data_IF_606647465716
#
_entry.id   IF_606647465716
#
_cell.length_a   1.000
_cell.length_b   1.000
_cell.length_c   1.000
_cell.angle_alpha   90.00
_cell.angle_beta   90.00
_cell.angle_gamma   90.00
#
_symmetry.space_group_name_H-M   'P 1'
#
loop_
_entity.id
_entity.type
_entity.pdbx_description
1 polymer ?
#
# COMPACT_ATOMS: atom_id res chain seq x y z
N UNK A 1 18.33 21.35 -11.97
CA UNK A 1 19.40 22.17 -12.11
C UNK A 1 20.72 21.51 -13.17
N UNK A 2 21.19 20.78 -13.44
CA UNK A 2 22.06 20.02 -14.23
C UNK A 2 21.74 20.07 -15.81
N UNK A 3 20.55 20.21 -16.14
CA UNK A 3 19.98 20.06 -17.56
C UNK A 3 19.73 21.58 -18.22
N UNK A 4 19.49 22.51 -17.55
CA UNK A 4 19.47 23.82 -18.15
C UNK A 4 21.14 24.25 -18.58
N UNK A 5 22.34 23.58 -17.63
CA UNK A 5 23.60 23.67 -18.17
C UNK A 5 24.09 22.94 -19.25
N UNK A 6 23.54 21.35 -19.56
CA UNK A 6 24.16 20.22 -20.00
C UNK A 6 23.50 20.67 -21.76
N UNK A 7 22.14 20.90 -22.04
CA UNK A 7 21.37 21.46 -23.70
C UNK A 7 20.23 22.60 -23.66
N UNK A 8 21.09 23.80 -23.66
CA UNK A 8 20.06 24.89 -23.97
C UNK A 8 19.42 24.73 -24.89
N UNK A 9 19.69 24.28 -25.80
CA UNK A 9 19.27 24.40 -27.42
C UNK A 9 18.34 23.59 -27.40
N UNK A 10 17.83 22.49 -26.78
CA UNK A 10 16.83 21.51 -26.88
C UNK A 10 15.86 20.81 -26.09
N UNK A 11 15.01 21.40 -25.29
CA UNK A 11 14.11 21.53 -24.46
C UNK A 11 13.64 20.03 -24.31
N UNK A 12 13.34 19.53 -25.65
CA UNK A 12 12.78 18.09 -25.15
C UNK A 12 13.48 17.12 -25.07
N UNK A 13 14.71 17.10 -25.51
CA UNK A 13 15.61 16.44 -25.03
C UNK A 13 16.24 16.39 -23.39
N UNK A 14 16.20 17.50 -22.66
CA UNK A 14 16.60 18.16 -21.89
C UNK A 14 14.99 17.76 -20.69
N UNK A 15 13.82 17.57 -21.45
CA UNK A 15 12.60 17.05 -20.86
C UNK A 15 13.01 15.28 -19.91
N UNK A 16 13.14 15.02 -21.58
CA UNK A 16 13.56 13.07 -21.54
C UNK A 16 15.05 13.06 -20.42
N UNK A 17 16.00 13.40 -21.06
CA UNK A 17 17.29 13.57 -20.21
C UNK A 17 16.81 13.63 -18.26
N UNK A 18 16.55 14.48 -18.17
CA UNK A 18 15.91 15.09 -16.50
C UNK A 18 15.12 13.72 -15.72
N UNK A 19 13.87 12.88 -16.52
CA UNK A 19 13.20 12.42 -16.54
C UNK A 19 13.55 10.98 -16.46
N UNK A 20 14.46 10.21 -17.56
CA UNK A 20 15.52 9.51 -17.60
C UNK A 20 16.29 9.29 -16.32
N UNK A 21 17.16 9.98 -16.23
CA UNK A 21 17.70 10.27 -14.81
C UNK A 21 17.20 10.18 -13.50
N UNK A 22 15.91 11.03 -13.68
CA UNK A 22 14.99 10.92 -12.79
C UNK A 22 14.79 9.35 -12.37
N UNK A 23 14.43 8.56 -13.36
CA UNK A 23 13.95 7.15 -13.14
C UNK A 23 14.91 6.69 -12.47
N UNK A 24 15.81 6.31 -13.08
CA UNK A 24 17.49 5.91 -13.04
C UNK A 24 17.49 5.83 -11.49
N UNK A 25 17.58 7.09 -10.81
CA UNK A 25 17.98 7.55 -9.32
C UNK A 25 17.27 6.86 -8.46
N UNK A 26 15.28 6.73 -8.54
CA UNK A 26 14.70 6.53 -7.86
C UNK A 26 15.09 4.86 -8.19
N UNK A 27 14.81 4.25 -9.08
CA UNK A 27 15.37 2.29 -9.35
C UNK A 27 16.61 2.16 -8.28
N UNK A 28 18.09 3.13 -8.59
CA UNK A 28 18.70 3.08 -7.99
C UNK A 28 18.67 3.47 -6.30
N UNK A 29 17.80 4.27 -5.61
CA UNK A 29 17.16 4.06 -4.41
C UNK A 29 16.30 3.33 -3.90
N UNK A 30 15.59 2.78 -4.63
CA UNK A 30 15.05 1.28 -4.38
C UNK A 30 15.75 -0.14 -3.80
N UNK A 31 16.81 0.04 -5.22
CA UNK A 31 17.93 -0.79 -5.01
C UNK A 31 19.26 -1.06 -3.83
N UNK A 32 18.95 0.92 -3.50
CA UNK A 32 20.12 0.45 -2.69
C UNK A 32 19.25 0.48 -1.00
N UNK A 33 18.20 0.26 -0.85
CA UNK A 33 17.39 0.02 0.45
C UNK A 33 17.15 -0.83 1.06
N UNK A 34 18.08 -2.32 0.63
CA UNK A 34 18.14 -3.58 0.90
C UNK A 34 19.85 -3.13 1.78
N UNK A 35 20.58 -2.36 1.13
CA UNK A 35 21.81 -1.90 1.82
C UNK A 35 21.86 -1.29 2.39
N UNK A 36 21.25 -0.12 2.52
CA UNK A 36 21.15 0.60 3.49
C UNK A 36 20.77 0.42 4.99
N UNK A 37 19.77 -0.28 4.96
CA UNK A 37 19.43 -1.02 6.33
C UNK A 37 20.04 -2.17 6.56
N UNK A 38 20.98 -3.10 6.21
CA UNK A 38 22.11 -3.39 6.87
C UNK A 38 22.96 -2.54 7.29
N UNK A 39 23.26 -1.57 6.44
CA UNK A 39 24.19 -0.39 7.32
C UNK A 39 23.83 0.52 8.58
N UNK A 40 22.80 0.66 8.41
CA UNK A 40 21.88 1.27 9.86
C UNK A 40 21.42 0.13 11.03
N UNK A 41 21.79 -1.06 10.77
CA UNK A 41 21.68 -2.21 11.80
C UNK A 41 23.12 -2.14 11.87
N UNK A 42 24.02 -2.17 11.36
CA UNK A 42 25.76 -1.94 11.96
C UNK A 42 26.05 -0.57 12.65
N UNK A 43 25.51 0.62 12.48
CA UNK A 43 26.17 2.05 12.86
C UNK A 43 25.46 2.14 13.88
N UNK A 44 25.70 2.65 15.07
CA UNK A 44 24.57 3.39 16.33
C UNK A 44 25.42 4.90 16.18
N UNK A 45 24.07 5.15 16.78
CA UNK A 45 23.94 7.00 17.01
C UNK A 45 23.95 7.82 16.12
N UNK A 46 24.98 8.94 15.92
CA UNK A 46 24.26 10.22 15.10
C UNK A 46 25.06 9.59 13.59
N UNK A 47 26.18 8.72 13.20
CA UNK A 47 26.81 8.50 12.32
C UNK A 47 25.53 7.55 11.44
N UNK A 48 24.60 6.67 12.18
CA UNK A 48 23.31 6.17 11.40
C UNK A 48 22.97 7.01 10.77
N UNK A 49 22.10 8.54 11.83
CA UNK A 49 21.30 9.46 11.64
C UNK A 49 22.13 10.47 9.90
N UNK A 50 23.42 10.50 9.91
CA UNK A 50 24.44 11.25 8.72
C UNK A 50 24.02 10.43 7.75
N UNK A 51 23.55 9.14 7.95
CA UNK A 51 23.80 8.22 6.19
C UNK A 51 22.13 8.11 6.29
N UNK A 52 21.23 8.15 6.47
CA UNK A 52 20.06 8.43 6.67
C UNK A 52 19.86 9.25 5.55
N UNK A 53 20.25 10.43 6.38
CA UNK A 53 20.17 12.16 6.04
C UNK A 53 20.65 12.07 4.27
N UNK A 54 21.66 11.71 4.50
CA UNK A 54 22.78 11.84 2.84
C UNK A 54 21.61 10.89 1.97
N UNK A 55 21.14 9.88 2.40
CA UNK A 55 20.22 8.78 1.65
C UNK A 55 18.76 8.95 1.31
N UNK A 56 18.63 10.69 2.19
CA UNK A 56 17.09 10.82 1.85
C UNK A 56 17.04 12.09 0.69
N UNK A 57 18.49 12.59 0.86
CA UNK A 57 18.73 13.41 0.51
C UNK A 57 19.20 13.52 -1.39
N UNK A 58 19.43 12.50 -1.31
CA UNK A 58 19.33 11.71 -2.69
C UNK A 58 18.23 10.92 -3.48
N UNK A 59 17.74 10.81 -2.30
CA UNK A 59 16.22 10.63 -2.89
C UNK A 59 15.46 11.52 -3.26
N UNK A 60 15.84 12.54 -2.56
CA UNK A 60 14.59 13.93 -3.23
C UNK A 60 15.34 14.63 -3.89
N UNK A 61 16.86 14.74 -4.39
CA UNK A 61 17.16 14.94 -5.58
C UNK A 61 16.84 14.29 -6.79
N UNK A 62 16.32 12.96 -6.63
CA UNK A 62 16.18 12.28 -7.52
C UNK A 62 14.24 12.41 -7.73
N UNK A 63 13.49 12.39 -6.92
CA UNK A 63 12.16 12.80 -7.03
C UNK A 63 11.50 14.17 -7.82
N UNK A 64 12.78 15.31 -7.56
CA UNK A 64 12.73 16.76 -8.14
C UNK A 64 13.00 16.43 -9.18
N UNK A 65 14.10 15.81 -9.80
CA UNK A 65 14.40 15.44 -11.02
C UNK A 65 13.11 15.29 -12.11
N UNK A 66 12.76 14.03 -11.39
CA UNK A 66 11.43 13.00 -12.01
C UNK A 66 10.42 14.06 -12.38
N UNK A 67 10.11 14.65 -11.33
CA UNK A 67 8.94 15.57 -11.24
C UNK A 67 9.08 16.76 -12.32
N UNK A 68 10.44 17.03 -12.38
CA UNK A 68 10.66 18.54 -13.11
C UNK A 68 10.59 17.85 -14.56
N UNK A 69 10.91 16.69 -15.07
CA UNK A 69 11.50 16.08 -16.20
C UNK A 69 9.31 16.09 -17.42
N UNK A 70 8.65 15.29 -15.79
CA UNK A 70 6.99 15.07 -15.96
C UNK A 70 6.40 16.50 -16.83
N UNK A 71 6.88 17.46 -15.88
CA UNK A 71 5.91 18.94 -16.05
C UNK A 71 6.43 19.44 -17.48
N UNK A 72 7.96 19.41 -17.49
CA UNK A 72 8.59 19.83 -18.87
C UNK A 72 8.15 18.42 -20.51
N UNK A 73 8.14 17.58 -19.74
CA UNK A 73 7.19 16.69 -21.43
C UNK A 73 5.91 17.47 -20.93
N UNK A 74 4.75 17.12 -20.02
CA UNK A 74 3.48 17.98 -20.01
C UNK A 74 3.48 19.11 -20.95
N UNK A 75 4.21 19.83 -20.60
CA UNK A 75 4.42 21.31 -20.85
C UNK A 75 4.63 21.04 -22.70
N UNK A 76 5.55 20.34 -23.13
CA UNK A 76 5.75 20.43 -24.69
C UNK A 76 4.50 19.48 -25.09
N UNK A 77 4.36 18.70 -24.83
CA UNK A 77 3.16 17.32 -25.70
C UNK A 77 1.83 17.43 -25.15
N UNK A 78 1.47 18.00 -24.14
CA UNK A 78 -0.07 18.14 -23.79
C UNK A 78 -0.76 19.53 -23.89
N UNK A 79 -1.30 19.65 -24.76
CA UNK A 79 -1.64 21.21 -25.19
C UNK A 79 -0.90 22.18 -24.76
N UNK A 80 -0.18 21.90 -26.15
CA UNK A 80 0.94 23.24 -25.86
C UNK A 80 0.82 24.70 -26.34
N UNK A 81 -0.77 24.98 -26.88
CA UNK A 81 -0.88 26.07 -27.27
C UNK A 81 -2.44 26.72 -26.10
N UNK A 82 -2.63 25.84 -25.11
CA UNK A 82 -3.94 26.00 -24.27
C UNK A 82 -3.07 25.53 -22.60
N UNK A 83 -2.13 25.86 -22.17
CA UNK A 83 -1.54 26.17 -21.04
C UNK A 83 -2.40 25.80 -19.63
N UNK A 84 -3.39 26.98 -19.75
CA UNK A 84 -4.13 26.86 -18.32
C UNK A 84 -5.28 26.08 -18.48
N UNK A 85 -5.47 25.29 -19.18
CA UNK A 85 -6.01 24.15 -19.42
C UNK A 85 -6.08 22.87 -19.62
N UNK A 86 -4.68 22.55 -19.86
CA UNK A 86 -3.57 21.53 -19.87
C UNK A 86 -3.46 21.40 -18.13
N UNK A 87 -2.97 22.44 -17.63
CA UNK A 87 -2.67 22.35 -16.34
C UNK A 87 -4.29 22.05 -14.94
N UNK A 88 -5.38 22.73 -15.31
CA UNK A 88 -6.43 22.14 -14.94
C UNK A 88 -6.82 20.94 -15.12
N UNK A 89 -6.63 20.23 -16.15
CA UNK A 89 -6.74 18.79 -17.02
C UNK A 89 -6.00 17.99 -15.65
N UNK A 90 -4.60 18.23 -15.39
CA UNK A 90 -3.93 17.07 -15.09
C UNK A 90 -3.82 17.23 -13.73
N UNK A 91 -4.06 18.47 -13.27
CA UNK A 91 -4.46 18.31 -11.74
C UNK A 91 -5.78 17.71 -11.60
N UNK A 92 -6.75 18.12 -11.95
CA UNK A 92 -8.14 17.10 -11.74
C UNK A 92 -7.69 15.60 -11.58
N UNK A 93 -7.02 15.63 -13.14
CA UNK A 93 -7.54 13.90 -13.04
C UNK A 93 -6.26 13.24 -12.26
N UNK A 94 -5.22 13.69 -12.09
CA UNK A 94 -4.23 13.36 -10.95
C UNK A 94 -5.11 13.47 -9.14
N UNK A 95 -5.60 14.50 -9.22
CA UNK A 95 -6.70 14.45 -7.78
C UNK A 95 -7.26 13.01 -8.06
N UNK A 96 -8.32 12.91 -8.88
CA UNK A 96 -9.05 12.18 -8.77
C UNK A 96 -8.78 10.69 -8.91
N UNK A 97 -7.62 10.27 -9.68
CA UNK A 97 -6.84 9.02 -9.27
C UNK A 97 -6.44 8.97 -7.85
N UNK A 98 -5.80 10.19 -7.24
CA UNK A 98 -5.57 9.72 -6.52
C UNK A 98 -6.42 9.43 -4.94
N UNK A 99 -8.01 10.08 -5.06
CA UNK A 99 -8.37 9.81 -4.09
C UNK A 99 -9.21 8.43 -4.60
N UNK A 100 -9.76 7.52 -5.75
CA UNK A 100 -9.58 6.57 -6.14
C UNK A 100 -8.66 5.51 -5.57
N UNK A 101 -7.48 5.62 -5.94
CA UNK A 101 -6.33 4.91 -5.28
C UNK A 101 -6.46 5.24 -3.58
N UNK A 102 -6.85 5.77 -3.11
CA UNK A 102 -7.24 5.78 -1.50
C UNK A 102 -5.75 6.66 -0.79
N UNK A 103 -4.79 6.80 -1.87
CA UNK A 103 -3.19 7.83 -1.44
C UNK A 103 -3.27 9.13 -1.01
N UNK A 104 -4.70 9.50 -1.13
CA UNK A 104 -5.06 11.24 -0.17
C UNK A 104 -5.25 10.84 0.89
N UNK A 105 -4.35 10.77 1.55
CA UNK A 105 -4.07 10.97 3.08
C UNK A 105 -2.79 11.98 3.23
N UNK A 106 -3.62 13.06 3.71
CA UNK A 106 -2.17 14.52 3.78
C UNK A 106 -1.57 14.00 5.19
N UNK A 107 -0.37 14.02 4.97
CA UNK A 107 0.52 14.40 6.16
C UNK A 107 0.32 15.09 7.38
N UNK A 108 -0.80 15.90 7.26
CA UNK A 108 -1.04 16.81 8.13
C UNK A 108 -1.97 15.84 9.28
N UNK A 109 -2.65 15.22 8.82
CA UNK A 109 -3.38 14.07 9.72
C UNK A 109 -2.81 12.73 10.38
N UNK A 110 -1.65 12.14 9.90
CA UNK A 110 -1.10 11.10 10.38
C UNK A 110 0.11 11.49 10.80
N UNK A 111 0.64 12.90 11.96
CA UNK A 111 1.91 13.38 12.31
C UNK A 111 3.17 13.04 11.88
N UNK A 112 4.14 13.84 12.58
CA UNK A 112 5.40 13.50 12.16
C UNK A 112 5.83 12.68 13.03
N UNK A 113 6.61 11.84 12.60
CA UNK A 113 7.13 10.68 13.43
C UNK A 113 8.64 11.29 14.34
N UNK A 114 8.70 11.19 15.28
CA UNK A 114 9.90 11.53 15.83
C UNK A 114 10.61 10.70 15.57
N UNK A 115 11.71 11.25 14.50
CA UNK A 115 13.41 10.47 14.03
C UNK A 115 14.30 9.93 15.26
N UNK A 116 14.61 9.07 14.81
CA UNK A 116 15.05 8.26 15.82
C UNK A 116 14.41 7.27 16.87
N UNK A 117 13.24 7.44 17.56
CA UNK A 117 12.40 6.61 18.26
C UNK A 117 12.27 4.61 17.49
N UNK A 118 12.37 4.63 16.48
CA UNK A 118 12.12 3.60 15.82
C UNK A 118 13.65 2.44 15.74
N UNK A 119 13.47 1.26 15.99
CA UNK A 119 14.26 0.02 16.94
C UNK A 119 14.89 -0.48 15.21
N UNK A 120 15.97 -0.33 14.83
CA UNK A 120 16.85 -1.13 14.01
C UNK A 120 16.17 -0.98 12.66
N UNK A 121 16.92 0.38 11.60
CA UNK A 121 16.68 0.40 10.05
C UNK A 121 15.53 0.42 9.38
N UNK A 122 14.09 0.84 10.34
CA UNK A 122 12.92 1.27 9.97
C UNK A 122 12.81 2.49 9.16
N UNK A 123 13.98 3.57 9.83
CA UNK A 123 13.90 5.09 9.42
C UNK A 123 14.23 5.12 7.95
N UNK A 124 14.70 4.50 7.67
CA UNK A 124 15.25 4.59 5.81
C UNK A 124 14.32 3.54 5.02
N UNK A 125 13.29 2.56 5.32
CA UNK A 125 12.70 2.51 4.61
C UNK A 125 11.59 3.25 4.27
N UNK A 126 10.98 3.35 2.81
CA UNK A 126 10.07 4.32 2.33
C UNK A 126 8.96 3.39 2.25
N UNK A 127 7.92 3.81 2.87
CA UNK A 127 6.61 3.28 3.09
C UNK A 127 5.59 3.14 2.13
N UNK A 128 6.36 2.89 0.46
CA UNK A 128 5.66 2.60 -0.27
C UNK A 128 4.26 1.74 -0.90
N UNK A 129 4.33 0.98 1.05
CA UNK A 129 3.52 0.01 0.50
C UNK A 129 1.83 0.19 0.15
N UNK A 130 1.43 0.89 0.27
CA UNK A 130 0.19 1.58 -0.21
C UNK A 130 -0.75 0.78 -0.90
N UNK A 131 -0.26 0.27 -2.28
CA UNK A 131 -1.24 -0.54 -3.09
C UNK A 131 -1.16 -2.17 -2.22
N UNK A 132 0.16 -2.70 -1.82
CA UNK A 132 0.12 -3.92 -0.75
C UNK A 132 -0.96 -3.33 0.48
N UNK A 133 -0.78 -2.42 0.61
CA UNK A 133 -2.03 -2.46 1.95
C UNK A 133 -3.40 -2.54 1.46
N UNK A 134 -3.72 -1.72 0.90
CA UNK A 134 -4.96 -1.95 0.17
C UNK A 134 -5.56 -3.03 -0.31
N UNK A 135 -4.76 -4.06 -1.11
CA UNK A 135 -5.01 -5.54 -1.36
C UNK A 135 -4.91 -6.11 -0.23
N UNK A 136 -3.80 -6.21 0.63
CA UNK A 136 -4.14 -7.06 1.86
C UNK A 136 -4.90 -6.98 2.49
N UNK A 137 -5.78 -5.38 2.58
CA UNK A 137 -6.58 -5.11 3.37
C UNK A 137 -8.13 -5.68 3.11
N UNK A 138 -7.98 -5.68 1.15
CA UNK A 138 -9.27 -7.03 0.37
C UNK A 138 -9.24 -7.83 1.03
N UNK A 139 -8.06 -8.68 0.77
CA UNK A 139 -7.86 -10.03 1.16
C UNK A 139 -7.95 -10.59 2.75
N UNK A 140 -7.68 -9.53 3.82
CA UNK A 140 -8.22 -9.93 4.57
C UNK A 140 -9.77 -9.63 5.21
N UNK A 141 -9.92 -8.65 4.64
CA UNK A 141 -11.86 -8.52 4.82
C UNK A 141 -12.33 -9.92 3.59
N UNK A 142 -11.59 -10.83 2.78
CA UNK A 142 -12.52 -11.34 1.93
C UNK A 142 -12.24 -12.95 2.74
N UNK A 143 -11.05 -12.77 3.45
CA UNK A 143 -10.96 -13.88 4.34
C UNK A 143 -11.42 -13.93 5.71
N UNK A 144 -11.82 -12.79 6.16
CA UNK A 144 -13.22 -13.05 7.38
C UNK A 144 -14.26 -13.33 7.00
N UNK A 145 -15.07 -12.75 5.88
CA UNK A 145 -16.09 -13.34 5.17
C UNK A 145 -16.19 -14.69 5.03
N UNK A 146 -15.20 -15.26 4.74
CA UNK A 146 -14.98 -16.80 4.25
C UNK A 146 -14.85 -17.24 6.00
N UNK A 147 -14.72 -17.08 6.60
CA UNK A 147 -14.73 -17.64 7.99
C UNK A 147 -15.70 -17.57 8.87
N UNK A 148 -16.47 -16.75 8.59
CA UNK A 148 -17.78 -16.18 9.54
C UNK A 148 -18.86 -17.31 8.64
N UNK A 149 -18.65 -17.35 6.98
CA UNK A 149 -19.78 -18.26 6.60
C UNK A 149 -19.68 -20.05 6.91
N UNK A 150 -18.55 -19.79 7.24
CA UNK A 150 -17.51 -20.82 7.33
C UNK A 150 -18.16 -21.73 8.83
N UNK A 151 -18.33 -20.75 9.50
CA UNK A 151 -18.81 -20.67 11.26
C UNK A 151 -20.20 -20.73 11.43
N UNK A 152 -21.30 -19.74 10.67
CA UNK A 152 -22.63 -19.85 10.57
C UNK A 152 -23.14 -20.96 10.27
N UNK A 153 -22.30 -21.91 8.81
CA UNK A 153 -22.35 -23.02 8.14
C UNK A 153 -22.21 -24.11 9.30
N UNK A 154 -20.91 -24.57 10.17
CA UNK A 154 -21.01 -25.08 11.08
C UNK A 154 -21.83 -25.21 12.50
N UNK A 155 -22.13 -24.32 12.71
CA UNK A 155 -23.50 -24.08 13.79
C UNK A 155 -24.76 -24.61 13.33
N UNK A 156 -25.01 -24.06 11.78
CA UNK A 156 -26.68 -24.52 11.71
C UNK A 156 -26.77 -26.04 11.20
N UNK A 157 -25.45 -26.90 11.22
CA UNK A 157 -25.36 -28.32 10.71
C UNK A 157 -25.18 -29.00 12.02
N UNK A 158 -24.90 -28.28 13.59
CA UNK A 158 -24.64 -29.19 14.84
C UNK A 158 -25.90 -28.71 15.42
N UNK A 159 -26.50 -27.44 14.97
CA UNK A 159 -28.04 -27.59 15.45
C UNK A 159 -28.96 -28.27 15.00
N UNK A 160 -28.63 -28.93 13.42
CA UNK A 160 -29.71 -29.89 13.17
C UNK A 160 -29.38 -30.99 13.63
N UNK A 161 -28.16 -31.74 13.75
CA UNK A 161 -27.50 -33.09 14.15
C UNK A 161 -28.02 -33.12 15.42
N UNK A 162 -27.99 -31.72 16.54
CA UNK A 162 -28.72 -32.04 17.85
C UNK A 162 -30.34 -32.36 18.16
N UNK A 163 -30.72 -31.41 17.21
CA UNK A 163 -32.16 -31.83 17.11
C UNK A 163 -32.89 -33.21 16.40
N UNK A 164 -31.70 -33.86 14.89
CA UNK A 164 -32.45 -35.00 14.92
C UNK A 164 -32.06 -35.81 15.73
N UNK A 165 -30.71 -35.80 16.97
CA UNK A 165 -30.67 -36.77 17.68
C UNK A 165 -31.83 -36.49 19.20
N UNK A 166 -32.22 -35.25 19.38
CA UNK A 166 -33.15 -35.74 20.16
C UNK A 166 -34.40 -35.73 20.10
N UNK A 167 -34.96 -35.91 18.51
CA UNK A 167 -36.15 -36.31 18.09
C UNK A 167 -35.93 -37.72 18.36
N UNK A 168 -34.74 -38.41 17.78
CA UNK A 168 -34.79 -39.98 17.89
C UNK A 168 -34.82 -40.43 19.12
N UNK A 169 -34.42 -39.85 19.83
CA UNK A 169 -34.46 -39.69 21.27
C UNK A 169 -36.01 -40.00 22.26
N UNK A 170 -36.30 -38.77 21.72
CA UNK A 170 -38.06 -39.27 22.02
C UNK A 170 -38.76 -40.57 21.55
N UNK A 171 -38.64 -40.29 19.98
CA UNK A 171 -39.41 -41.70 19.61
C UNK A 171 -38.37 -42.81 20.13
N UNK A 172 -37.64 -42.84 20.77
CA UNK A 172 -36.89 -44.86 21.20
C UNK A 172 -37.96 -44.56 22.45
N UNK A 173 -37.92 -43.66 23.50
CA UNK A 173 -38.43 -43.78 24.27
C UNK A 173 -39.93 -44.01 24.19
N UNK A 174 -41.12 -43.28 23.12
CA UNK A 174 -42.27 -43.55 22.70
C UNK A 174 -42.25 -45.08 22.27
N UNK A 175 -41.84 -46.04 21.60
CA UNK A 175 -41.51 -47.09 21.65
C UNK A 175 -41.55 -48.03 22.08
N UNK A 176 -40.76 -47.94 23.72
CA UNK A 176 -40.51 -48.45 24.96
C UNK A 176 -41.48 -48.30 25.88
N UNK A 177 -42.16 -47.14 25.91
CA UNK A 177 -43.23 -46.78 27.02
C UNK A 177 -45.16 -47.83 26.07
N UNK A 178 -44.65 -48.05 24.54
CA UNK A 178 -45.79 -48.41 24.24
C UNK A 178 -45.88 -50.17 23.98
N UNK A 179 -44.47 -50.63 23.94
CA UNK A 179 -44.48 -51.77 24.25
C UNK A 179 -44.57 -52.93 25.66
N UNK A 180 -44.18 -51.65 26.88
CA UNK A 180 -44.21 -52.00 27.82
C UNK A 180 -46.01 -51.54 28.54
N UNK A 181 -46.90 -50.99 27.68
CA UNK A 181 -48.29 -51.11 27.88
C UNK A 181 -49.12 -52.68 27.39
N UNK A 182 -48.31 -53.16 26.27
CA UNK A 182 -48.85 -54.05 25.71
C UNK A 182 -48.92 -55.56 26.35
N UNK A 183 -47.90 -55.61 27.57
CA UNK A 183 -47.11 -56.79 28.61
C UNK A 183 -47.81 -57.16 29.70
N UNK A 184 -49.44 -55.91 30.58
CA UNK A 184 -49.62 -55.84 31.61
C UNK A 184 -51.41 -56.74 30.98
#
# INVERSE_FOLDING_TARGET
MLDVFLFPKQDSLSAWASLVIGYITVALAFMLQPGMRWICDRLQGGARLLVADLFLIFSLCGTINLWRGVWMLLNIYFLPDQLELSCWITHWLCLVLLILLGCSNSLLVRGVYIDAEEPAGKCVIFPCYYLRLIFQQERARKLAKHLQLDTITRKKQDGVENNVSTLNHITTISQLNATTNHVV
#
